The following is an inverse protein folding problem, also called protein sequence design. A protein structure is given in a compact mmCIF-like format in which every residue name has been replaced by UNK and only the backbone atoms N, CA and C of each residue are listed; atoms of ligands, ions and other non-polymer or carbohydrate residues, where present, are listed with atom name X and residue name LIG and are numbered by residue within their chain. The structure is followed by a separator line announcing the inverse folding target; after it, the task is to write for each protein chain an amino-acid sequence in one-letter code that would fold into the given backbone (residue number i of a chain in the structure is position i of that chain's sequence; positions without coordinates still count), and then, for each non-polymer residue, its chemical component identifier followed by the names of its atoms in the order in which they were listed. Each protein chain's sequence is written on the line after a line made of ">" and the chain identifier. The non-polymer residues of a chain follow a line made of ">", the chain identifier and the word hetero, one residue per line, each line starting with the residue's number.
data_IF_118894344632
#
_entry.id   IF_118894344632
#
_cell.length_a   1.000
_cell.length_b   1.000
_cell.length_c   1.000
_cell.angle_alpha   90.00
_cell.angle_beta   90.00
_cell.angle_gamma   90.00
#
_symmetry.space_group_name_H-M   'P 1'
#
loop_
_entity.id
_entity.type
_entity.pdbx_description
1 polymer ?
#
# COMPACT_ATOMS: atom_id res chain seq x y z
N UNK A 1 21.36 -1.14 -34.94
CA UNK A 1 20.51 -1.76 -33.78
C UNK A 1 20.06 -3.08 -34.05
N UNK A 2 20.62 -3.60 -32.91
CA UNK A 2 20.46 -5.16 -33.14
C UNK A 2 19.31 -5.73 -32.06
N UNK A 3 18.47 -6.48 -32.36
CA UNK A 3 17.42 -7.00 -31.04
C UNK A 3 17.40 -7.96 -30.19
N UNK A 4 19.07 -8.64 -30.36
CA UNK A 4 19.01 -9.31 -29.22
C UNK A 4 19.67 -8.48 -28.23
N UNK A 5 20.72 -7.37 -28.61
CA UNK A 5 21.03 -6.33 -27.64
C UNK A 5 20.00 -5.68 -27.23
N UNK A 6 19.13 -5.62 -27.68
CA UNK A 6 17.62 -4.65 -27.14
C UNK A 6 17.23 -5.99 -25.91
N UNK A 7 16.61 -6.99 -26.65
CA UNK A 7 16.48 -7.94 -25.18
C UNK A 7 17.08 -8.15 -24.25
N UNK A 8 18.98 -8.13 -24.41
CA UNK A 8 20.24 -8.71 -23.52
C UNK A 8 20.01 -7.23 -22.48
N UNK A 9 19.53 -6.34 -23.42
CA UNK A 9 19.56 -5.18 -22.23
C UNK A 9 18.09 -4.79 -21.21
N UNK A 10 17.34 -5.06 -22.05
CA UNK A 10 16.33 -5.29 -21.68
C UNK A 10 15.76 -6.60 -20.32
N UNK A 11 16.85 -7.40 -20.09
CA UNK A 11 16.72 -8.75 -19.14
C UNK A 11 17.56 -8.42 -18.32
N UNK A 12 18.34 -7.36 -18.67
CA UNK A 12 19.46 -6.92 -17.43
C UNK A 12 18.95 -5.78 -16.19
N UNK A 13 18.27 -4.99 -17.32
CA UNK A 13 17.45 -3.98 -16.59
C UNK A 13 16.15 -3.82 -15.89
N UNK A 14 15.08 -4.62 -16.84
CA UNK A 14 14.19 -4.26 -15.84
C UNK A 14 13.82 -5.25 -14.71
N UNK A 15 12.54 -5.24 -13.92
CA UNK A 15 12.53 -5.60 -12.96
C UNK A 15 12.08 -6.87 -13.40
N UNK A 16 11.82 -7.68 -12.13
CA UNK A 16 11.29 -9.65 -11.93
C UNK A 16 9.81 -8.59 -11.93
N UNK A 17 8.77 -9.55 -12.93
CA UNK A 17 8.86 -10.77 -13.60
C UNK A 17 9.39 -10.41 -14.67
N UNK A 18 9.31 -9.52 -15.35
CA UNK A 18 9.68 -9.22 -16.57
C UNK A 18 10.99 -9.51 -16.86
N UNK A 19 12.09 -9.23 -16.23
CA UNK A 19 13.48 -9.62 -16.43
C UNK A 19 14.07 -10.78 -16.32
N UNK A 20 13.34 -12.00 -16.07
CA UNK A 20 13.12 -13.31 -15.72
C UNK A 20 12.36 -13.62 -17.32
N UNK A 21 11.28 -13.20 -17.76
CA UNK A 21 10.92 -13.42 -18.65
C UNK A 21 11.69 -12.89 -20.23
N UNK A 22 12.54 -12.39 -20.22
CA UNK A 22 13.77 -11.63 -21.57
C UNK A 22 14.62 -12.34 -21.11
N UNK A 23 15.06 -12.92 -19.76
CA UNK A 23 16.53 -14.20 -19.93
C UNK A 23 15.65 -15.58 -20.24
N UNK A 24 14.36 -15.65 -19.92
CA UNK A 24 13.97 -16.95 -20.42
C UNK A 24 13.91 -17.05 -22.56
N UNK A 25 13.96 -16.31 -23.33
CA UNK A 25 13.60 -15.88 -24.31
C UNK A 25 15.30 -16.07 -24.81
N UNK A 26 16.30 -15.91 -23.88
CA UNK A 26 17.80 -16.25 -24.45
C UNK A 26 18.10 -17.59 -24.20
N UNK A 27 17.46 -17.76 -22.83
CA UNK A 27 17.18 -19.60 -22.58
C UNK A 27 17.02 -20.30 -23.40
N UNK A 28 15.61 -19.73 -23.80
CA UNK A 28 14.89 -20.93 -24.71
C UNK A 28 15.91 -21.05 -26.63
N UNK A 29 16.36 -20.10 -26.92
CA UNK A 29 17.58 -20.33 -28.13
C UNK A 29 18.63 -21.83 -28.16
N UNK A 30 19.46 -21.00 -26.05
CA UNK A 30 20.26 -21.70 -26.08
C UNK A 30 20.68 -22.81 -26.10
N UNK A 31 19.23 -23.21 -25.34
CA UNK A 31 18.55 -24.41 -25.64
C UNK A 31 18.27 -25.30 -26.87
N UNK A 32 18.12 -24.67 -27.71
CA UNK A 32 17.43 -25.01 -28.89
C UNK A 32 16.35 -25.50 -29.41
N UNK A 33 15.62 -24.70 -28.34
CA UNK A 33 13.78 -24.35 -28.15
C UNK A 33 13.35 -24.15 -29.92
N UNK A 34 14.11 -22.98 -29.88
CA UNK A 34 14.12 -21.91 -30.48
C UNK A 34 15.50 -21.76 -31.42
N UNK A 35 15.35 -21.55 -33.19
CA UNK A 35 16.34 -21.10 -33.79
C UNK A 35 16.69 -19.62 -33.88
N UNK A 36 16.34 -18.86 -33.41
CA UNK A 36 16.31 -17.22 -33.26
C UNK A 36 15.65 -16.48 -32.25
N UNK A 37 16.21 -15.38 -31.40
CA UNK A 37 16.03 -14.68 -30.49
C UNK A 37 14.31 -14.15 -30.99
N UNK A 38 14.24 -14.02 -32.40
CA UNK A 38 12.90 -13.02 -32.76
C UNK A 38 11.58 -14.38 -33.16
N UNK A 39 12.34 -15.68 -33.01
CA UNK A 39 11.13 -16.53 -33.17
C UNK A 39 10.75 -16.95 -31.39
N UNK A 40 11.52 -16.84 -30.72
CA UNK A 40 11.51 -16.95 -29.37
C UNK A 40 10.81 -15.61 -28.09
N UNK A 41 11.26 -14.45 -28.88
CA UNK A 41 9.95 -13.54 -28.20
C UNK A 41 8.84 -13.64 -29.09
N UNK A 42 8.54 -13.69 -30.02
CA UNK A 42 7.45 -13.78 -31.03
C UNK A 42 6.72 -14.70 -30.46
N UNK A 43 6.97 -16.43 -29.91
CA UNK A 43 5.97 -16.95 -28.75
C UNK A 43 6.14 -16.44 -27.67
N UNK A 44 6.66 -15.67 -26.71
CA UNK A 44 6.48 -14.95 -25.92
C UNK A 44 5.32 -14.12 -25.78
N UNK A 45 5.39 -13.66 -26.86
CA UNK A 45 4.38 -12.35 -26.94
C UNK A 45 2.56 -13.06 -27.63
N UNK A 46 2.64 -13.78 -27.89
CA UNK A 46 1.83 -14.94 -27.68
C UNK A 46 0.59 -15.29 -26.67
N UNK A 47 1.43 -15.43 -25.33
CA UNK A 47 0.89 -15.58 -23.99
C UNK A 47 0.29 -13.96 -23.67
N UNK A 48 0.53 -12.79 -24.24
CA UNK A 48 -0.16 -11.76 -23.73
C UNK A 48 -1.52 -11.49 -24.86
N UNK A 49 -1.49 -12.51 -25.64
CA UNK A 49 -2.90 -11.85 -26.60
C UNK A 49 -4.13 -11.76 -25.85
N UNK A 50 -4.42 -12.54 -24.75
CA UNK A 50 -5.41 -12.51 -23.84
C UNK A 50 -5.36 -11.51 -23.12
N UNK A 51 -4.36 -10.94 -22.36
CA UNK A 51 -4.32 -10.23 -21.82
C UNK A 51 -3.67 -8.39 -22.03
N UNK A 52 -3.05 -8.28 -23.19
CA UNK A 52 -2.44 -7.38 -23.83
C UNK A 52 -2.14 -6.53 -24.95
N UNK A 53 -3.35 -6.93 -26.04
CA UNK A 53 -3.01 -6.93 -27.77
C UNK A 53 -1.85 -5.64 -27.97
N UNK A 54 -2.31 -4.75 -27.03
CA UNK A 54 -1.26 -3.09 -27.17
C UNK A 54 0.30 -3.33 -27.10
N UNK A 55 0.39 -4.07 -26.24
CA UNK A 55 1.75 -4.70 -25.92
C UNK A 55 2.47 -5.25 -27.19
N UNK A 56 1.22 -6.21 -27.89
CA UNK A 56 2.25 -7.17 -28.97
C UNK A 56 2.15 -6.62 -29.96
N UNK A 57 1.56 -5.06 -30.29
CA UNK A 57 1.80 -4.19 -30.87
C UNK A 57 2.73 -3.54 -31.24
N UNK A 58 3.00 -2.97 -29.89
CA UNK A 58 4.13 -1.72 -29.79
C UNK A 58 5.95 -2.65 -29.96
N UNK A 59 5.26 -4.27 -29.61
CA UNK A 59 6.56 -5.49 -29.77
C UNK A 59 7.13 -4.84 -31.28
N UNK A 60 5.83 -5.36 -32.32
CA UNK A 60 5.66 -5.56 -33.63
C UNK A 60 6.23 -4.53 -34.12
N UNK A 61 5.97 -3.00 -33.92
CA UNK A 61 6.41 -1.81 -34.08
C UNK A 61 7.99 -1.38 -33.70
N UNK A 62 8.25 -2.27 -32.89
CA UNK A 62 9.95 -2.64 -32.51
C UNK A 62 10.64 -3.06 -33.51
N UNK A 63 10.01 -4.31 -33.53
CA UNK A 63 10.67 -5.42 -35.01
C UNK A 63 10.73 -4.27 -36.62
N UNK A 64 9.72 -3.92 -36.76
CA UNK A 64 9.46 -3.49 -38.07
C UNK A 64 10.23 -2.28 -38.07
N UNK A 65 10.76 -1.75 -36.83
CA UNK A 65 11.75 -0.74 -37.18
C UNK A 65 13.29 -0.83 -37.45
N UNK A 66 13.77 -2.19 -37.15
CA UNK A 66 15.01 -2.59 -37.43
C UNK A 66 15.06 -3.13 -38.76
N UNK A 67 14.30 -3.11 -39.85
CA UNK A 67 13.94 -2.68 -41.52
C UNK A 67 13.71 -1.48 -41.97
N UNK A 68 13.48 -0.63 -41.00
CA UNK A 68 13.31 0.74 -41.65
C UNK A 68 14.69 1.47 -42.04
N UNK A 69 15.12 1.70 -43.52
CA UNK A 69 15.78 2.20 -43.85
C UNK A 69 16.61 3.68 -43.29
N UNK A 70 15.54 4.53 -43.33
CA UNK A 70 15.89 5.72 -42.91
C UNK A 70 15.26 5.96 -41.43
N UNK A 71 16.86 6.70 -40.77
CA UNK A 71 16.90 6.78 -39.14
C UNK A 71 15.69 7.48 -38.82
N UNK A 72 15.23 8.59 -39.34
CA UNK A 72 14.23 9.59 -38.83
C UNK A 72 12.91 8.95 -39.04
N UNK A 73 12.70 7.87 -40.02
CA UNK A 73 11.30 6.95 -39.91
C UNK A 73 11.61 6.03 -38.79
N UNK A 74 12.79 5.23 -38.69
CA UNK A 74 12.86 4.68 -37.56
C UNK A 74 12.36 4.84 -36.10
N UNK A 75 13.01 6.18 -35.82
CA UNK A 75 12.81 6.84 -34.91
C UNK A 75 11.76 7.51 -34.48
N UNK A 76 10.32 7.47 -35.36
CA UNK A 76 8.97 7.40 -35.61
C UNK A 76 8.04 6.52 -34.87
N UNK A 77 8.93 5.33 -35.99
CA UNK A 77 8.16 4.12 -35.91
C UNK A 77 8.18 3.72 -34.13
N UNK A 78 9.41 3.77 -33.80
CA UNK A 78 10.06 3.80 -32.00
C UNK A 78 9.43 4.40 -31.55
N UNK A 79 9.42 6.03 -31.60
CA UNK A 79 7.77 6.38 -30.95
C UNK A 79 6.39 5.78 -30.82
N UNK A 80 6.01 5.77 -32.17
CA UNK A 80 4.27 5.10 -32.27
C UNK A 80 4.50 3.85 -31.41
N UNK A 81 5.80 3.10 -31.42
CA UNK A 81 5.50 1.87 -30.24
C UNK A 81 5.27 2.18 -28.99
N UNK A 82 6.10 3.49 -28.49
CA UNK A 82 6.07 4.01 -26.93
C UNK A 82 4.34 3.86 -27.06
N UNK A 83 3.71 5.34 -27.93
CA UNK A 83 2.66 5.73 -27.90
C UNK A 83 1.46 4.83 -28.03
N UNK A 84 1.41 3.51 -28.82
CA UNK A 84 0.60 2.63 -28.64
C UNK A 84 0.52 1.62 -27.55
N UNK A 85 1.46 1.63 -26.50
CA UNK A 85 1.57 0.72 -24.93
C UNK A 85 0.90 2.17 -24.27
N UNK A 86 1.66 3.40 -24.43
CA UNK A 86 0.59 3.99 -23.58
C UNK A 86 -0.69 4.38 -23.65
N UNK A 87 -1.06 4.65 -24.78
CA UNK A 87 -2.51 4.72 -25.37
C UNK A 87 -3.63 3.78 -24.84
N UNK A 88 -3.23 2.68 -24.93
CA UNK A 88 -3.95 1.48 -24.50
C UNK A 88 -3.61 0.92 -23.08
N UNK A 89 -2.65 1.31 -22.84
CA UNK A 89 -2.93 1.19 -20.89
C UNK A 89 -3.61 1.79 -20.36
N UNK A 90 -3.72 3.63 -20.80
CA UNK A 90 -4.66 4.82 -20.41
C UNK A 90 -6.12 4.33 -20.74
N UNK A 91 -6.67 3.77 -22.10
CA UNK A 91 -8.01 3.50 -22.75
C UNK A 91 -8.45 1.92 -21.73
N UNK A 92 -6.88 1.29 -21.59
CA UNK A 92 -7.49 0.04 -20.22
C UNK A 92 -8.10 0.53 -18.93
N UNK A 93 -7.41 1.51 -18.45
CA UNK A 93 -7.66 1.91 -17.39
C UNK A 93 -8.83 3.14 -17.13
N UNK A 94 -8.86 3.55 -18.14
CA UNK A 94 -10.63 4.28 -18.32
C UNK A 94 -11.31 3.35 -18.52
N UNK A 95 -11.67 2.49 -19.15
CA UNK A 95 -12.92 1.20 -19.16
C UNK A 95 -12.75 0.59 -18.11
N UNK A 96 -11.40 0.41 -17.16
CA UNK A 96 -11.89 -0.24 -16.03
C UNK A 96 -12.19 0.86 -14.88
N UNK A 97 -12.32 2.06 -14.54
CA UNK A 97 -12.78 2.86 -13.86
C UNK A 97 -14.52 2.84 -14.16
N UNK A 98 -14.37 2.87 -14.95
CA UNK A 98 -15.83 3.06 -15.41
C UNK A 98 -16.69 1.49 -15.38
N UNK A 99 -16.36 0.62 -15.77
CA UNK A 99 -16.62 -0.87 -15.12
C UNK A 99 -16.98 -1.22 -13.70
N UNK A 100 -15.81 -0.62 -12.69
CA UNK A 100 -15.43 -0.81 -11.49
C UNK A 100 -16.55 -0.72 -10.26
N UNK A 101 -17.35 0.80 -11.46
CA UNK A 101 -18.41 1.88 -10.28
C UNK A 101 -19.59 0.70 -9.73
N UNK A 102 -20.22 -0.51 -10.55
CA UNK A 102 -21.54 -1.18 -10.43
C UNK A 102 -21.07 -2.14 -9.33
N UNK A 103 -19.55 -2.90 -9.89
CA UNK A 103 -19.43 -3.70 -8.86
C UNK A 103 -19.19 -3.13 -7.21
N UNK A 104 -18.59 -2.23 -7.00
CA UNK A 104 -18.46 -1.54 -5.79
C UNK A 104 -19.50 -1.00 -5.35
N UNK A 105 -20.45 -0.22 -5.91
CA UNK A 105 -22.34 -0.10 -5.77
C UNK A 105 -22.14 -1.63 -5.08
N UNK A 106 -22.34 -2.42 -5.61
CA UNK A 106 -23.27 -3.64 -5.00
C UNK A 106 -22.29 -4.16 -3.79
N UNK A 107 -20.87 -3.88 -3.73
CA UNK A 107 -19.97 -4.16 -2.89
C UNK A 107 -20.29 -3.12 -1.26
N UNK A 108 -20.45 -1.70 -1.45
CA UNK A 108 -21.42 -0.88 -0.93
C UNK A 108 -22.78 -1.44 -0.40
N UNK A 109 -23.47 -2.19 -1.17
CA UNK A 109 -24.77 -2.22 -0.10
C UNK A 109 -24.70 -3.22 0.33
N UNK A 110 -24.39 -4.25 0.31
CA UNK A 110 -23.39 -5.39 0.94
C UNK A 110 -23.08 -5.04 2.43
N UNK A 111 -21.93 -3.99 2.55
CA UNK A 111 -20.96 -3.98 3.25
C UNK A 111 -21.54 -2.95 4.37
N UNK A 112 -22.17 -1.82 3.74
CA UNK A 112 -23.20 -1.15 4.82
C UNK A 112 -24.45 -0.93 4.77
N UNK A 113 -25.23 -0.40 3.20
CA UNK A 113 -26.47 -0.93 3.72
C UNK A 113 -27.45 -1.84 4.39
N UNK A 114 -26.72 -2.98 4.05
CA UNK A 114 -27.55 -3.99 4.60
C UNK A 114 -27.20 -4.20 5.93
N UNK A 115 -26.19 -4.11 6.28
CA UNK A 115 -25.83 -3.79 7.75
C UNK A 115 -26.59 -3.25 8.39
N UNK A 116 -26.79 -1.62 8.02
CA UNK A 116 -27.57 -0.53 8.88
C UNK A 116 -29.01 -0.82 8.42
N UNK A 117 -29.51 -1.57 7.76
CA UNK A 117 -30.96 -1.76 7.73
C UNK A 117 -31.32 -3.42 8.20
N UNK A 118 -30.41 -4.10 8.66
CA UNK A 118 -30.44 -5.25 9.48
C UNK A 118 -30.41 -5.17 10.34
N UNK A 119 -29.66 -4.02 11.34
CA UNK A 119 -29.60 -3.45 12.74
C UNK A 119 -30.93 -2.99 13.24
N UNK A 120 -31.58 -2.19 12.20
CA UNK A 120 -32.94 -1.06 11.93
C UNK A 120 -33.74 -1.97 12.15
N UNK A 121 -34.03 -3.07 11.46
CA UNK A 121 -34.88 -4.23 11.25
C UNK A 121 -34.69 -5.42 12.89
N UNK A 122 -33.98 -5.10 13.33
CA UNK A 122 -33.18 -6.29 14.34
C UNK A 122 -34.39 -6.02 15.51
N UNK A 123 -35.03 -5.38 16.08
CA UNK A 123 -36.17 -5.26 17.23
C UNK A 123 -37.02 -6.00 16.87
N UNK A 124 -37.56 -5.62 15.35
CA UNK A 124 -38.77 -6.54 14.61
C UNK A 124 -38.52 -7.93 14.71
N UNK A 125 -37.47 -8.41 14.11
CA UNK A 125 -37.15 -9.29 13.97
C UNK A 125 -36.79 -9.92 15.33
N UNK A 126 -36.30 -9.75 16.33
CA UNK A 126 -36.49 -10.10 17.25
C UNK A 126 -37.98 -10.82 17.98
N UNK A 127 -38.71 -9.51 18.01
CA UNK A 127 -40.29 -9.68 18.43
C UNK A 127 -40.77 -10.92 17.54
N UNK A 128 -40.60 -10.76 16.04
CA UNK A 128 -41.07 -11.81 15.57
C UNK A 128 -40.93 -13.26 15.16
N UNK A 129 -39.50 -13.30 15.58
CA UNK A 129 -38.35 -14.62 15.91
C UNK A 129 -38.71 -15.69 17.01
N UNK A 130 -39.02 -14.52 17.66
CA UNK A 130 -38.66 -15.35 19.05
C UNK A 130 -36.89 -15.68 19.81
N UNK A 131 -37.22 -16.79 20.21
CA UNK A 131 -35.95 -17.28 20.94
C UNK A 131 -34.87 -18.09 19.99
N UNK A 132 -35.53 -18.23 18.82
CA UNK A 132 -34.70 -18.70 17.75
C UNK A 132 -33.38 -17.23 17.62
N UNK A 133 -33.75 -16.11 17.50
CA UNK A 133 -32.25 -15.30 17.07
C UNK A 133 -31.70 -14.95 18.65
N UNK A 134 -30.99 -15.30 18.28
CA UNK A 134 -29.74 -14.95 19.77
C UNK A 134 -29.17 -14.15 19.55
N UNK A 135 -27.93 -14.11 20.25
CA UNK A 135 -27.26 -12.36 20.13
C UNK A 135 -26.23 -12.60 19.48
N UNK A 136 -25.57 -14.38 19.62
CA UNK A 136 -24.37 -14.57 18.61
C UNK A 136 -24.91 -14.99 17.04
N UNK A 137 -25.77 -15.18 16.82
CA UNK A 137 -26.37 -15.17 14.87
C UNK A 137 -25.71 -13.91 14.54
N UNK A 138 -26.29 -12.38 15.61
CA UNK A 138 -25.93 -11.07 15.08
C UNK A 138 -24.43 -10.95 15.11
N UNK A 139 -23.86 -11.38 15.97
CA UNK A 139 -22.29 -11.29 16.09
C UNK A 139 -21.66 -11.66 14.88
N UNK A 140 -21.59 -12.92 15.07
CA UNK A 140 -20.77 -13.72 13.42
C UNK A 140 -21.77 -13.32 12.23
N UNK A 141 -23.06 -12.96 11.83
CA UNK A 141 -23.20 -12.44 10.82
C UNK A 141 -22.64 -10.84 10.36
N UNK A 142 -22.82 -9.83 11.21
CA UNK A 142 -22.28 -8.78 10.81
C UNK A 142 -20.89 -8.64 11.27
N UNK A 143 -20.12 -9.24 12.04
CA UNK A 143 -18.88 -9.20 12.61
C UNK A 143 -17.86 -10.01 11.96
N UNK A 144 -18.40 -11.09 11.32
CA UNK A 144 -17.58 -11.96 10.59
C UNK A 144 -17.99 -12.25 9.12
N UNK A 145 -19.51 -12.61 8.91
CA UNK A 145 -19.17 -12.90 7.54
C UNK A 145 -19.52 -11.64 6.64
N UNK A 146 -20.44 -10.86 7.01
CA UNK A 146 -20.63 -9.65 6.29
C UNK A 146 -19.07 -8.84 5.92
N UNK A 147 -18.08 -8.80 7.10
CA UNK A 147 -16.94 -8.59 6.43
C UNK A 147 -16.17 -9.19 5.95
N UNK A 148 -15.79 -10.36 5.78
CA UNK A 148 -15.65 -11.29 5.11
C UNK A 148 -15.45 -10.78 3.37
N UNK A 149 -17.12 -11.64 3.41
CA UNK A 149 -17.69 -10.97 2.24
C UNK A 149 -16.92 -9.96 1.59
N UNK A 150 -17.51 -8.87 2.07
CA UNK A 150 -16.79 -7.47 1.28
C UNK A 150 -15.42 -7.31 1.04
N UNK A 151 -14.59 -7.80 2.09
CA UNK A 151 -13.24 -7.90 1.90
C UNK A 151 -12.69 -8.59 0.48
N UNK A 152 -13.70 -10.19 0.26
CA UNK A 152 -13.15 -10.93 -0.79
C UNK A 152 -13.65 -10.75 -1.94
N UNK A 153 -14.78 -9.59 -2.14
CA UNK A 153 -15.46 -9.03 -3.22
C UNK A 153 -14.83 -8.00 -3.71
N UNK A 154 -13.98 -6.90 -2.72
CA UNK A 154 -12.95 -5.69 -2.87
C UNK A 154 -11.98 -6.08 -3.33
N UNK A 155 -11.81 -7.13 -2.87
CA UNK A 155 -9.85 -7.78 -3.60
C UNK A 155 -9.94 -7.88 -4.58
N UNK A 156 -11.05 -8.91 -4.90
CA UNK A 156 -11.59 -9.55 -6.31
C UNK A 156 -11.37 -8.40 -7.56
N UNK A 157 -12.38 -7.05 -7.16
CA UNK A 157 -12.71 -6.49 -7.83
C UNK A 157 -10.94 -5.39 -8.16
N UNK A 158 -10.14 -4.89 -7.07
CA UNK A 158 -9.22 -4.78 -7.00
C UNK A 158 -7.87 -5.00 -8.05
N UNK A 159 -7.89 -6.88 -8.16
CA UNK A 159 -7.01 -7.32 -8.59
C UNK A 159 -7.56 -7.28 -10.67
N UNK A 160 -8.32 -6.97 -10.66
CA UNK A 160 -8.96 -6.82 -12.27
C UNK A 160 -8.23 -5.54 -12.34
N UNK A 161 -7.67 -4.40 -11.83
CA UNK A 161 -7.26 -3.36 -12.21
C UNK A 161 -5.98 -3.81 -13.24
N UNK A 162 -6.03 -3.25 -14.29
CA UNK A 162 -4.78 -3.04 -15.26
C UNK A 162 -3.61 -2.41 -14.59
N UNK A 163 -2.95 -3.57 -15.05
CA UNK A 163 -0.95 -3.23 -14.57
C UNK A 163 -0.88 -1.70 -14.68
N UNK A 164 -0.29 -1.70 -13.84
CA UNK A 164 0.33 -0.09 -13.48
C UNK A 164 1.63 -0.53 -12.57
N UNK A 165 2.94 0.45 -13.27
CA UNK A 165 4.25 0.35 -12.56
C UNK A 165 3.85 0.31 -11.01
N UNK A 166 4.20 -0.86 -10.03
CA UNK A 166 3.87 -0.75 -8.84
C UNK A 166 5.07 -0.22 -7.98
N UNK A 167 5.06 1.02 -7.35
CA UNK A 167 5.93 1.46 -6.24
C UNK A 167 6.30 0.73 -5.01
N UNK A 168 6.39 -0.77 -4.82
CA UNK A 168 5.98 -1.26 -3.78
C UNK A 168 7.65 -1.94 -3.55
N UNK A 169 8.32 -2.29 -5.17
CA UNK A 169 9.75 -2.88 -4.72
C UNK A 169 10.53 -1.42 -4.72
N UNK A 170 10.00 -0.56 -4.82
CA UNK A 170 11.08 0.68 -4.60
C UNK A 170 11.22 0.83 -2.87
N UNK A 171 10.26 0.66 -1.97
CA UNK A 171 10.40 0.68 -0.67
C UNK A 171 11.51 -0.32 -0.47
N UNK A 172 11.87 -1.83 -0.64
CA UNK A 172 12.89 -2.86 -0.50
C UNK A 172 14.25 -2.41 -0.73
N UNK A 173 14.44 -0.87 -1.80
CA UNK A 173 15.53 -0.63 -1.99
C UNK A 173 15.96 0.56 -1.60
N UNK A 174 15.23 0.81 -0.55
CA UNK A 174 15.09 1.90 0.63
C UNK A 174 16.07 1.50 1.55
N UNK A 175 17.52 2.43 1.56
CA UNK A 175 18.53 1.94 2.86
C UNK A 175 17.94 2.32 4.23
N UNK A 176 16.46 2.61 3.85
CA UNK A 176 15.36 3.04 5.74
C UNK A 176 14.89 1.78 6.06
N UNK A 177 14.87 0.99 4.76
CA UNK A 177 13.97 -0.44 5.30
C UNK A 177 13.88 -1.24 6.41
N UNK A 178 15.42 -1.44 6.91
CA UNK A 178 15.31 -2.12 7.84
C UNK A 178 14.75 -1.51 9.06
N UNK A 179 14.29 -0.04 9.41
CA UNK A 179 13.31 0.02 9.85
C UNK A 179 12.10 0.05 10.24
N UNK A 180 11.78 0.05 8.61
CA UNK A 180 10.18 -0.79 7.97
C UNK A 180 10.11 -2.38 8.98
N UNK A 181 11.56 -2.84 8.94
CA UNK A 181 11.29 -4.10 9.01
C UNK A 181 11.67 -4.37 10.93
N UNK A 182 11.60 -3.37 11.70
CA UNK A 182 12.15 -3.48 12.67
C UNK A 182 10.73 -3.62 13.60
N UNK A 183 10.96 -5.06 14.84
CA UNK A 183 9.97 -4.75 15.89
C UNK A 183 9.82 -4.03 16.77
N UNK A 184 10.44 -3.17 17.10
CA UNK A 184 10.75 -2.06 18.36
C UNK A 184 9.35 -1.30 18.60
N UNK A 185 8.52 -0.81 17.52
CA UNK A 185 7.46 -0.11 17.23
C UNK A 185 6.28 -0.67 17.30
N UNK A 186 6.74 -2.12 17.68
CA UNK A 186 5.40 -3.30 17.98
C UNK A 186 5.44 -3.41 19.67
N UNK A 187 6.34 -3.41 20.16
CA UNK A 187 7.01 -3.77 21.76
C UNK A 187 6.23 -2.12 22.73
N UNK A 188 7.01 -1.11 21.54
CA UNK A 188 6.46 0.26 22.43
C UNK A 188 5.24 0.61 22.48
N UNK A 189 4.72 0.36 21.48
CA UNK A 189 2.96 0.18 21.04
C UNK A 189 2.41 -0.67 22.34
N UNK A 190 2.38 -2.23 22.31
CA UNK A 190 2.00 -3.38 22.90
C UNK A 190 2.29 -2.71 24.60
N UNK A 191 3.29 -2.12 25.28
CA UNK A 191 3.17 -1.54 26.70
C UNK A 191 2.27 -0.62 26.99
N UNK A 192 2.20 0.39 25.68
CA UNK A 192 0.52 1.16 25.91
C UNK A 192 -0.75 0.78 25.62
N UNK A 193 -0.88 -0.14 24.98
CA UNK A 193 -2.19 -1.34 24.90
C UNK A 193 -2.32 -1.88 26.11
N UNK A 194 -1.12 -2.61 26.72
CA UNK A 194 -1.52 -3.11 27.54
C UNK A 194 -2.50 -2.64 28.86
N UNK A 195 -1.84 -1.20 29.05
CA UNK A 195 -2.31 -0.32 29.95
C UNK A 195 -3.70 0.30 29.75
N UNK A 196 -3.73 0.34 28.71
CA UNK A 196 -5.42 0.80 28.08
C UNK A 196 -6.26 -0.44 28.27
N UNK A 197 -5.69 -1.26 27.99
CA UNK A 197 -6.60 -2.78 28.47
C UNK A 197 -6.67 -2.95 30.03
N UNK A 198 -5.85 -2.58 30.77
CA UNK A 198 -5.87 -3.05 32.13
C UNK A 198 -7.23 -1.78 32.77
N UNK A 199 -7.15 -0.59 32.13
CA UNK A 199 -8.24 0.43 32.37
C UNK A 199 -9.10 0.14 32.01
N UNK A 200 -9.58 -0.32 30.10
CA UNK A 200 -10.65 -0.96 29.98
C UNK A 200 -11.43 -1.93 30.54
N UNK A 201 -10.59 -3.07 31.25
CA UNK A 201 -11.17 -4.21 32.14
C UNK A 201 -11.12 -4.44 33.19
N UNK A 202 -10.45 -2.96 34.33
CA UNK A 202 -11.08 -2.73 35.00
C UNK A 202 -12.06 -3.16 36.16
N UNK A 203 -13.27 -2.90 35.50
CA UNK A 203 -14.59 -2.95 35.89
C UNK A 203 -14.57 -5.02 36.20
N UNK A 204 -14.60 -5.54 34.91
CA UNK A 204 -14.61 -7.22 34.96
C UNK A 204 -13.24 -7.50 36.29
N UNK A 205 -12.08 -7.04 36.32
CA UNK A 205 -11.30 -7.65 37.14
C UNK A 205 -11.77 -7.06 38.30
N UNK A 206 -12.54 -6.35 38.92
CA UNK A 206 -12.42 -5.76 40.15
C UNK A 206 -14.22 -7.37 40.63
N UNK A 207 -15.04 -7.63 39.85
CA UNK A 207 -15.30 -8.25 40.18
C UNK A 207 -15.50 -9.95 40.25
N UNK A 208 -14.85 -10.36 39.21
CA UNK A 208 -14.67 -11.84 38.88
C UNK A 208 -12.98 -11.98 39.69
N UNK A 209 -12.06 -11.22 40.40
CA UNK A 209 -10.87 -11.63 41.06
C UNK A 209 -10.95 -11.22 42.33
N UNK A 210 -10.33 -11.84 43.42
CA UNK A 210 -10.55 -11.82 44.42
C UNK A 210 -9.24 -10.28 44.51
N UNK A 211 -8.88 -9.81 43.74
CA UNK A 211 -7.88 -8.17 44.01
C UNK A 211 -8.46 -7.18 44.93
N UNK A 212 -9.45 -6.81 44.53
CA UNK A 212 -10.89 -6.02 45.71
C UNK A 212 -10.40 -6.28 47.35
N UNK A 213 -10.87 -7.78 47.43
CA UNK A 213 -10.70 -8.28 48.71
C UNK A 213 -9.16 -8.48 49.29
N UNK A 214 -8.50 -8.54 48.96
CA UNK A 214 -6.75 -8.25 48.60
C UNK A 214 -6.14 -6.79 49.42
N UNK A 215 -7.35 -5.76 48.63
CA UNK A 215 -6.94 -4.43 48.81
C UNK A 215 -7.50 -3.74 49.95
N UNK A 216 -8.73 -4.61 50.26
CA UNK A 216 -10.09 -3.95 51.26
C UNK A 216 -10.28 -3.17 50.89
N UNK A 217 -10.99 -3.33 49.35
CA UNK A 217 -11.79 -2.33 48.91
C UNK A 217 -13.36 -2.95 48.51
N UNK A 218 -14.31 -2.65 48.54
CA UNK A 218 -15.93 -3.06 48.41
C UNK A 218 -15.62 -3.20 46.99
N UNK A 219 -16.14 -4.47 46.12
CA UNK A 219 -16.44 -4.45 44.92
C UNK A 219 -17.03 -3.73 43.76
N UNK A 220 -17.71 -3.20 44.47
CA UNK A 220 -18.36 -2.14 43.54
C UNK A 220 -19.29 -1.02 44.05
N UNK A 221 -17.69 0.40 44.33
CA UNK A 221 -17.82 1.07 44.54
C UNK A 221 -18.78 2.31 44.14
N UNK A 222 -19.63 3.13 45.40
CA UNK A 222 -20.62 4.25 44.96
C UNK A 222 -19.82 5.64 44.52
N UNK A 223 -20.18 6.35 43.70
CA UNK A 223 -19.69 7.53 43.41
C UNK A 223 -19.60 8.71 44.35
N UNK A 224 -20.54 8.72 44.89
CA UNK A 224 -20.70 9.02 46.67
C UNK A 224 -18.76 8.89 47.70
N UNK A 225 -18.80 7.42 47.47
CA UNK A 225 -17.54 7.36 48.41
C UNK A 225 -16.16 7.50 47.54
N UNK A 226 -16.19 7.81 46.37
CA UNK A 226 -15.06 8.51 45.58
C UNK A 226 -15.11 10.23 45.72
N UNK A 227 -16.11 10.37 46.29
CA UNK A 227 -16.14 11.74 46.36
C UNK A 227 -16.77 12.62 45.42
N UNK A 228 -17.19 12.13 44.11
CA UNK A 228 -18.03 12.35 42.99
C UNK A 228 -19.58 12.94 43.34
N UNK A 229 -20.03 13.52 43.89
CA UNK A 229 -21.06 13.76 44.62
C UNK A 229 -22.30 14.27 43.66
N UNK A 230 -21.97 14.61 42.12
CA UNK A 230 -22.94 14.93 40.96
C UNK A 230 -23.59 13.35 40.76
N UNK A 231 -23.11 12.06 40.91
CA UNK A 231 -23.72 10.81 40.56
C UNK A 231 -24.42 10.07 41.68
N UNK A 232 -24.58 10.47 43.12
CA UNK A 232 -25.01 10.22 44.04
C UNK A 232 -24.56 8.67 44.64
N UNK A 233 -25.73 8.00 45.01
CA UNK A 233 -25.24 6.78 45.36
C UNK A 233 -25.20 5.61 44.15
N UNK A 234 -24.83 5.99 42.96
CA UNK A 234 -25.13 5.28 41.66
C UNK A 234 -23.84 4.54 42.05
N UNK A 235 -23.41 3.07 42.08
CA UNK A 235 -22.64 2.30 42.02
C UNK A 235 -21.38 2.14 40.54
N UNK A 236 -20.24 2.73 40.90
CA UNK A 236 -19.44 3.12 39.53
C UNK A 236 -19.32 1.97 38.25
N UNK A 237 -19.22 0.32 38.46
CA UNK A 237 -19.52 -0.47 37.75
C UNK A 237 -20.74 -1.18 37.28
N UNK A 238 -21.44 -0.87 38.48
CA UNK A 238 -22.94 -1.16 38.12
C UNK A 238 -23.35 -2.39 37.80
N UNK A 239 -22.77 -3.64 38.52
CA UNK A 239 -23.48 -4.94 38.59
C UNK A 239 -24.59 -5.20 39.34
N UNK A 240 -25.57 -5.96 38.84
CA UNK A 240 -27.16 -6.74 39.33
C UNK A 240 -26.75 -7.97 39.58
N UNK A 241 -27.06 -8.42 40.79
CA UNK A 241 -26.98 -9.48 41.27
C UNK A 241 -28.11 -10.29 41.26
N UNK A 242 -28.33 -11.32 40.43
CA UNK A 242 -29.67 -12.75 40.20
C UNK A 242 -29.18 -13.68 41.13
N UNK A 243 -29.55 -14.00 42.11
CA UNK A 243 -29.05 -15.04 42.51
C UNK A 243 -27.71 -15.38 42.88
N UNK A 244 -27.30 -16.11 42.80
CA UNK A 244 -25.57 -16.68 42.91
C UNK A 244 -24.88 -16.05 41.54
N UNK A 245 -25.29 -15.46 40.49
CA UNK A 245 -24.74 -14.95 38.98
C UNK A 245 -25.09 -13.46 39.39
N UNK A 246 -23.72 -12.68 38.84
CA UNK A 246 -23.29 -10.88 38.18
C UNK A 246 -23.58 -11.00 37.25
N UNK A 247 -24.48 -9.87 36.58
CA UNK A 247 -24.78 -9.59 35.44
C UNK A 247 -24.68 -7.75 35.17
N UNK A 248 -23.65 -7.70 34.69
CA UNK A 248 -22.86 -6.43 34.37
C UNK A 248 -21.66 -6.42 33.69
N UNK A 249 -20.75 -5.35 33.56
CA UNK A 249 -20.91 -3.94 34.43
C UNK A 249 -22.33 -2.87 33.20
N UNK A 250 -23.35 -2.78 33.75
CA UNK A 250 -24.46 -1.65 33.20
C UNK A 250 -23.41 -0.07 33.84
N UNK A 251 -23.00 0.74 34.73
CA UNK A 251 -22.47 1.40 35.45
C UNK A 251 -22.53 2.31 34.25
N UNK A 252 -22.57 3.90 34.53
CA UNK A 252 -21.53 4.94 33.34
C UNK A 252 -19.93 4.90 33.16
N UNK A 253 -19.12 4.55 34.23
CA UNK A 253 -18.32 4.29 35.07
C UNK A 253 -17.79 2.78 34.23
N UNK A 254 -18.26 2.43 34.06
CA UNK A 254 -17.66 0.98 33.47
C UNK A 254 -17.88 0.75 32.00
N UNK A 255 -18.86 1.84 31.25
CA UNK A 255 -19.21 2.18 30.10
C UNK A 255 -17.73 3.36 29.83
N UNK A 256 -17.57 3.81 30.56
CA UNK A 256 -16.18 5.40 30.18
C UNK A 256 -14.90 4.60 30.21
N UNK A 257 -14.66 3.44 31.31
CA UNK A 257 -13.86 2.83 31.44
C UNK A 257 -13.56 1.79 30.13
N UNK A 258 -15.18 1.07 29.63
CA UNK A 258 -14.92 0.78 28.07
C UNK A 258 -14.47 1.15 27.10
N UNK A 259 -13.96 2.77 26.85
CA UNK A 259 -13.83 3.22 25.72
C UNK A 259 -12.12 2.93 25.43
N UNK A 260 -11.60 2.77 26.57
CA UNK A 260 -10.01 2.87 26.64
C UNK A 260 -9.78 1.54 25.82
N UNK A 261 -11.06 0.24 26.07
CA UNK A 261 -10.20 -0.47 24.95
C UNK A 261 -10.20 -0.64 23.28
N UNK A 262 -11.27 0.11 22.66
CA UNK A 262 -10.84 0.54 21.52
C UNK A 262 -10.22 2.11 20.83
N UNK A 263 -10.01 2.94 21.92
CA UNK A 263 -9.12 3.76 22.23
C UNK A 263 -6.86 3.35 22.10
N UNK A 264 -7.21 2.24 22.74
CA UNK A 264 -5.93 1.30 23.34
C UNK A 264 -4.86 0.57 22.11
N UNK A 265 -6.24 0.05 21.29
CA UNK A 265 -6.12 -0.46 20.29
C UNK A 265 -6.37 0.05 18.87
N UNK A 266 -6.47 1.63 18.93
CA UNK A 266 -6.03 2.41 18.18
C UNK A 266 -4.84 3.12 17.81
N UNK A 267 -4.60 3.20 19.51
CA UNK A 267 -3.28 3.82 19.57
C UNK A 267 -2.00 2.97 19.42
N UNK A 268 -2.56 1.63 19.07
CA UNK A 268 -1.43 0.61 19.23
C UNK A 268 -1.08 0.89 17.36
N UNK A 269 -2.11 0.58 16.74
CA UNK A 269 -2.06 0.88 15.39
C UNK A 269 -1.57 1.59 14.94
N UNK A 270 -1.22 3.54 14.97
CA UNK A 270 -1.33 4.70 14.91
C UNK A 270 0.34 4.45 14.92
N UNK A 271 0.76 4.41 16.28
CA UNK A 271 1.94 4.39 16.77
C UNK A 271 3.09 3.30 16.23
N UNK A 272 2.29 1.87 15.94
CA UNK A 272 3.27 0.81 15.17
C UNK A 272 3.60 1.74 13.52
N UNK A 273 2.55 1.71 12.78
CA UNK A 273 2.43 2.50 11.51
C UNK A 273 3.30 3.76 11.38
N UNK A 274 3.23 4.62 12.17
CA UNK A 274 4.02 6.24 12.80
C UNK A 274 5.68 5.68 12.50
N UNK A 275 5.71 4.81 13.40
CA UNK A 275 7.02 4.79 13.88
C UNK A 275 7.85 3.86 12.45
N UNK A 276 7.04 2.83 12.03
CA UNK A 276 7.89 2.69 10.92
C UNK A 276 7.69 3.13 9.75
N UNK A 277 7.48 3.97 9.26
CA UNK A 277 6.94 5.13 7.92
C UNK A 277 7.54 6.41 7.92
N UNK A 278 7.83 7.06 9.38
CA UNK A 278 7.94 8.27 9.44
C UNK A 278 9.09 8.93 8.39
N UNK A 279 10.46 8.17 8.83
CA UNK A 279 11.47 8.41 7.90
C UNK A 279 11.50 7.86 6.73
N UNK A 280 10.77 7.17 6.03
CA UNK A 280 10.36 6.58 4.95
C UNK A 280 9.52 7.44 4.22
N UNK A 281 8.72 7.96 4.51
CA UNK A 281 7.51 9.33 4.06
C UNK A 281 8.75 10.46 3.81
N UNK A 282 9.04 11.05 4.30
CA UNK A 282 10.29 11.97 4.38
C UNK A 282 11.76 11.53 3.32
N UNK A 283 12.25 10.77 3.08
CA UNK A 283 12.49 10.02 1.82
C UNK A 283 11.64 10.40 0.34
N UNK A 284 10.95 9.66 0.67
CA UNK A 284 10.09 9.53 -0.72
C UNK A 284 9.73 10.90 -1.09
N UNK A 285 9.16 12.11 0.20
CA UNK A 285 9.17 12.98 -0.13
C UNK A 285 10.50 14.16 -0.87
N UNK A 286 11.32 13.76 -0.72
CA UNK A 286 12.77 14.04 -1.03
C UNK A 286 13.39 13.31 -2.29
N UNK A 287 12.71 12.49 -2.82
CA UNK A 287 13.08 11.45 -3.83
C UNK A 287 11.72 12.17 -5.17
N UNK A 288 10.45 12.57 -4.20
CA UNK A 288 9.18 13.38 -5.53
C UNK A 288 9.90 14.50 -6.10
N UNK A 289 10.79 15.15 -4.84
CA UNK A 289 11.23 16.66 -5.21
C UNK A 289 12.48 16.22 -6.00
N UNK A 290 12.82 15.76 -6.04
CA UNK A 290 14.02 14.77 -7.00
C UNK A 290 13.56 15.09 -8.02
N UNK A 291 13.03 13.75 -8.14
CA UNK A 291 12.04 13.73 -9.63
C UNK A 291 11.88 14.71 -10.49
N UNK A 292 10.89 15.58 -9.73
CA UNK A 292 10.56 16.90 -10.32
C UNK A 292 11.52 18.31 -10.49
N UNK A 293 12.32 18.32 -9.97
CA UNK A 293 14.13 19.39 -10.21
C UNK A 293 14.24 18.53 -10.86
N UNK A 294 14.42 17.28 -11.61
CA UNK A 294 15.06 16.48 -12.42
C UNK A 294 15.01 17.09 -13.88
N UNK A 295 13.94 16.94 -14.24
CA UNK A 295 13.16 17.24 -15.72
C UNK A 295 13.66 18.35 -15.69
N UNK A 296 13.71 19.73 -14.89
CA UNK A 296 14.05 20.92 -15.43
C UNK A 296 15.66 20.98 -15.62
N UNK A 297 16.48 20.06 -14.37
CA UNK A 297 17.87 19.92 -14.69
C UNK A 297 18.80 19.07 -16.24
N UNK A 298 17.80 18.52 -16.77
CA UNK A 298 17.59 17.67 -17.85
C UNK A 298 17.98 18.26 -19.24
N UNK A 299 17.03 19.47 -18.76
CA UNK A 299 16.69 20.49 -20.28
C UNK A 299 17.75 21.26 -20.02
N UNK A 300 18.17 21.98 -19.04
CA UNK A 300 18.81 22.64 -18.82
C UNK A 300 20.65 22.11 -19.29
N UNK A 301 20.84 20.48 -18.86
CA UNK A 301 21.82 19.70 -19.53
C UNK A 301 21.96 19.87 -20.84
N UNK A 302 20.84 19.29 -21.42
CA UNK A 302 20.60 19.09 -22.54
C UNK A 302 21.02 20.34 -23.88
N UNK A 303 20.71 21.64 -23.07
CA UNK A 303 20.90 22.74 -23.91
C UNK A 303 22.00 23.20 -23.72
N UNK A 304 22.96 22.72 -22.44
CA UNK A 304 24.48 23.01 -22.26
C UNK A 304 25.26 22.36 -23.21
N UNK A 305 25.20 21.29 -23.89
CA UNK A 305 25.38 20.13 -24.31
C UNK A 305 25.63 20.49 -25.48
N UNK A 306 24.14 20.54 -26.12
CA UNK A 306 23.35 21.13 -27.45
C UNK A 306 24.33 22.73 -27.91
N UNK A 307 25.18 23.35 -26.71
CA UNK A 307 25.51 24.87 -27.11
C UNK A 307 27.36 24.52 -27.38
N UNK A 308 27.08 23.04 -26.78
CA UNK A 308 28.95 22.67 -27.64
C UNK A 308 29.88 22.70 -26.11
N UNK A 309 29.15 22.69 -25.03
CA UNK A 309 29.68 22.40 -23.90
C UNK A 309 30.19 21.14 -23.52
N UNK A 310 31.57 20.49 -23.22
CA UNK A 310 31.91 19.28 -22.84
C UNK A 310 30.64 18.89 -21.97
N UNK A 311 30.24 17.39 -21.92
CA UNK A 311 29.85 17.20 -20.63
C UNK A 311 30.08 17.18 -19.44
N UNK A 312 31.17 16.90 -19.12
CA UNK A 312 32.10 16.94 -17.89
C UNK A 312 32.46 18.07 -17.22
N UNK A 313 32.30 19.02 -17.93
CA UNK A 313 31.97 20.81 -17.67
C UNK A 313 30.44 21.33 -17.21
N UNK A 314 29.32 20.63 -18.27
CA UNK A 314 28.37 20.62 -18.16
C UNK A 314 27.94 20.26 -16.93
N UNK A 315 28.04 19.07 -16.44
CA UNK A 315 27.46 18.66 -14.89
C UNK A 315 28.09 19.49 -13.95
N UNK A 316 29.20 19.43 -14.13
CA UNK A 316 30.12 20.63 -13.11
C UNK A 316 29.02 22.39 -12.96
N UNK A 317 29.02 22.81 -14.02
CA UNK A 317 27.97 23.88 -14.02
C UNK A 317 26.36 23.89 -13.98
N UNK A 318 26.33 22.63 -13.92
CA UNK A 318 24.78 22.45 -13.24
C UNK A 318 24.41 21.78 -11.56
N UNK A 319 25.73 21.32 -11.47
CA UNK A 319 25.97 21.40 -9.47
C UNK A 319 25.83 22.98 -9.32
N UNK A 320 26.85 23.86 -10.03
CA UNK A 320 26.96 25.34 -9.22
C UNK A 320 25.25 25.96 -9.24
N UNK A 321 24.54 25.69 -10.66
CA UNK A 321 23.17 26.30 -10.94
C UNK A 321 22.43 25.77 -10.14
N UNK A 322 22.12 24.50 -9.63
CA UNK A 322 21.39 23.74 -9.19
C UNK A 322 21.27 24.26 -7.46
N UNK A 323 22.38 25.02 -7.14
CA UNK A 323 22.54 25.78 -5.60
C UNK A 323 21.12 25.21 -4.69
N UNK A 324 21.32 24.71 -3.43
CA UNK A 324 20.31 24.85 -2.79
C UNK A 324 18.96 23.61 -3.34
N UNK A 325 18.96 23.36 -4.66
CA UNK A 325 18.09 22.39 -4.85
C UNK A 325 18.76 20.74 -4.09
N UNK A 326 17.59 19.74 -4.27
CA UNK A 326 17.78 18.33 -3.82
C UNK A 326 18.93 17.65 -4.80
N UNK A 327 18.54 18.19 -6.38
CA UNK A 327 19.79 17.83 -7.42
C UNK A 327 20.70 18.10 -7.89
N UNK A 328 21.45 19.49 -6.92
CA UNK A 328 23.26 19.70 -6.70
C UNK A 328 23.92 18.55 -6.18
N UNK A 329 22.91 17.45 -5.08
CA UNK A 329 23.85 16.58 -4.67
C UNK A 329 23.96 15.59 -5.77
N UNK A 330 22.84 15.22 -6.41
CA UNK A 330 23.40 14.04 -7.60
C UNK A 330 24.08 14.66 -8.30
N UNK A 331 24.18 15.93 -8.85
CA UNK A 331 25.18 16.20 -10.15
C UNK A 331 26.35 16.55 -9.42
N UNK A 332 26.38 16.90 -8.24
CA UNK A 332 27.80 17.18 -7.53
C UNK A 332 28.54 15.55 -7.51
N UNK A 333 28.07 14.38 -7.11
CA UNK A 333 28.26 13.20 -7.16
C UNK A 333 28.84 12.82 -8.53
N UNK A 334 27.91 13.06 -9.67
CA UNK A 334 28.22 12.63 -10.92
C UNK A 334 29.64 13.58 -11.49
N UNK A 335 29.65 14.65 -11.31
CA UNK A 335 30.89 15.36 -11.38
C UNK A 335 32.06 15.18 -10.85
N UNK A 336 32.00 15.17 -9.29
CA UNK A 336 32.92 14.30 -8.81
C UNK A 336 33.44 13.10 -8.79
N UNK A 337 32.79 11.94 -9.49
CA UNK A 337 32.67 11.01 -10.37
C UNK A 337 33.99 10.66 -11.75
N UNK A 338 32.96 11.62 -12.33
CA UNK A 338 33.93 12.28 -13.35
C UNK A 338 35.33 12.67 -13.48
N UNK A 339 35.49 14.08 -12.83
CA UNK A 339 36.82 14.27 -12.47
C UNK A 339 37.67 13.83 -12.23
N UNK A 340 37.17 12.79 -10.53
CA UNK A 340 38.36 12.30 -9.85
C UNK A 340 38.57 11.05 -9.79
N UNK A 341 37.44 9.93 -10.29
CA UNK A 341 37.57 8.89 -10.54
C UNK A 341 38.26 8.18 -12.42
N UNK A 342 38.29 9.64 -12.89
CA UNK A 342 38.22 9.33 -14.98
C UNK A 342 37.13 8.52 -15.66
N UNK A 343 36.39 9.01 -15.01
CA UNK A 343 34.66 7.83 -15.44
C UNK A 343 34.85 8.67 -16.58
N UNK A 344 34.41 8.53 -17.66
CA UNK A 344 33.65 8.69 -19.03
C UNK A 344 32.47 9.26 -18.76
N UNK A 345 31.71 9.64 -19.47
CA UNK A 345 30.11 10.48 -19.57
C UNK A 345 29.71 8.90 -20.90
N UNK A 346 30.47 8.33 -21.38
CA UNK A 346 29.70 7.16 -22.76
C UNK A 346 29.17 5.93 -21.50
#
# INVERSE_FOLDING_TARGET
>A
PNLEKAVAFASQHLQQPLSLDFKKIFYDVEVGKFSTIKESLDNYLQIWKGDSSEFIEAFHLIESSLFEPNNTKRISTLEKSLQVILDGVYDKMLKFTHNVRSPLTNVYMLGVVLPTLGLALLPLASAMIGDYLKWYHVIILFNLIIPFFVFYLTDKIMMQRPGGYGETDLLERNPLYFKYKSKKPYVNASLILVLFLIIGFLPLVFQYTPIPSLLGLEKDISFSQIGFGIFGDEKIFGFIQEGNKFTGPFGVGALVLSMFIPLGLALFFSMVYHGRTKELIIEREKTRRLEKEFNNSLFQLGNRIGNGVPPELAFGKLADSSRSLITEDFFKRVNYNIRRNGMGVE
#
